data_IF_105088856079
#
_entry.id   IF_105088856079
#
_cell.length_a   1.000
_cell.length_b   1.000
_cell.length_c   1.000
_cell.angle_alpha   90.00
_cell.angle_beta   90.00
_cell.angle_gamma   90.00
#
_symmetry.space_group_name_H-M   'P 1'
#
loop_
_entity.id
_entity.type
_entity.pdbx_description
1 polymer ?
#
# COMPACT_ATOMS: atom_id res chain seq x y z
N UNK A 1 -7.92 3.86 16.27
CA UNK A 1 -8.24 3.81 15.41
C UNK A 1 -6.85 3.35 14.54
N UNK A 2 -6.92 2.89 14.04
CA UNK A 2 -5.35 2.49 13.55
C UNK A 2 -5.04 3.61 12.07
N UNK A 3 -3.48 4.15 12.80
CA UNK A 3 -3.45 5.40 11.29
C UNK A 3 -2.27 4.66 10.54
N UNK A 4 -2.91 4.54 8.78
CA UNK A 4 -2.19 4.19 7.72
C UNK A 4 -1.58 5.42 7.06
N UNK A 5 -1.00 5.02 6.50
CA UNK A 5 0.17 5.83 5.54
C UNK A 5 0.25 5.76 4.12
N UNK A 6 0.10 5.80 3.33
CA UNK A 6 -0.23 5.82 2.19
C UNK A 6 1.55 6.12 1.52
N UNK A 7 2.08 4.61 1.51
CA UNK A 7 3.61 4.35 1.00
C UNK A 7 3.90 4.07 -1.05
N UNK A 8 2.64 3.71 -1.40
CA UNK A 8 2.88 3.99 -2.74
C UNK A 8 1.62 4.35 -3.32
N UNK A 9 1.45 4.97 -4.17
CA UNK A 9 0.84 5.71 -5.34
C UNK A 9 0.72 5.19 -6.70
N UNK A 10 0.18 5.21 -7.34
CA UNK A 10 0.38 5.10 -9.08
C UNK A 10 -0.97 4.51 -9.76
N UNK A 11 -0.78 4.75 -11.48
CA UNK A 11 -1.97 4.52 -12.10
C UNK A 11 -1.36 3.19 -13.01
N UNK A 12 -2.32 2.46 -13.41
CA UNK A 12 -2.41 1.90 -14.57
C UNK A 12 -3.49 1.64 -15.54
N UNK A 13 -3.15 1.81 -16.77
CA UNK A 13 -3.74 2.22 -18.01
C UNK A 13 -5.03 0.95 -18.25
N UNK A 14 -6.35 1.11 -18.02
CA UNK A 14 -6.88 0.29 -18.85
C UNK A 14 -7.39 0.30 -20.18
N UNK A 15 -6.89 -0.73 -20.67
CA UNK A 15 -7.13 -0.76 -22.73
C UNK A 15 -8.37 -1.09 -22.84
N UNK A 16 -9.44 -1.03 -21.89
CA UNK A 16 -10.85 -1.66 -22.50
C UNK A 16 -11.34 -0.07 -21.95
N UNK A 17 -10.94 0.66 -21.32
CA UNK A 17 -11.62 2.01 -20.89
C UNK A 17 -10.47 2.89 -21.44
N UNK A 18 -10.30 3.14 -22.92
CA UNK A 18 -10.21 4.49 -23.31
C UNK A 18 -8.33 4.54 -22.71
N UNK A 19 -7.68 3.55 -22.60
CA UNK A 19 -6.79 3.78 -21.05
C UNK A 19 -6.56 4.36 -20.57
N UNK A 20 -7.98 4.71 -19.49
CA UNK A 20 -7.87 5.70 -18.39
C UNK A 20 -7.30 5.17 -17.28
N UNK A 21 -6.38 5.94 -16.87
CA UNK A 21 -5.47 6.10 -16.00
C UNK A 21 -6.34 5.57 -14.06
N UNK A 22 -6.12 4.51 -14.04
CA UNK A 22 -6.61 4.09 -12.66
C UNK A 22 -6.15 3.56 -12.17
N UNK A 23 -6.35 4.74 -10.29
CA UNK A 23 -5.29 4.33 -9.99
C UNK A 23 -4.96 3.10 -8.51
N UNK A 24 -4.18 2.95 -8.34
CA UNK A 24 -3.32 2.22 -7.29
C UNK A 24 -3.32 2.35 -6.20
N UNK A 25 -3.32 1.92 -4.63
CA UNK A 25 -2.53 2.68 -3.82
C UNK A 25 -2.11 1.38 -2.98
N UNK A 26 -1.13 2.04 -2.09
CA UNK A 26 -0.87 0.87 -0.94
C UNK A 26 -0.52 1.58 0.12
N UNK A 27 -1.39 1.43 1.27
CA UNK A 27 -1.06 2.18 2.87
C UNK A 27 -0.59 0.78 3.82
N UNK A 28 0.08 1.67 5.04
CA UNK A 28 0.76 0.77 5.70
C UNK A 28 0.25 1.39 6.86
N UNK A 29 -0.03 0.37 7.91
CA UNK A 29 -0.10 0.98 9.43
C UNK A 29 1.67 0.17 10.34
N UNK A 30 1.92 1.43 11.02
CA UNK A 30 2.85 1.00 11.96
C UNK A 30 2.58 -0.01 12.74
N UNK A 31 1.61 0.17 13.39
CA UNK A 31 1.09 -0.49 14.75
C UNK A 31 0.70 -1.97 14.61
N UNK A 32 1.11 -2.89 15.70
CA UNK A 32 0.81 -4.15 15.60
C UNK A 32 -0.28 -4.72 15.56
N UNK A 33 -1.38 -3.93 14.45
CA UNK A 33 -2.63 -4.47 14.12
C UNK A 33 -2.49 -5.83 13.36
N UNK A 34 -3.97 -6.77 13.11
CA UNK A 34 -3.97 -8.02 12.28
C UNK A 34 -3.89 -7.79 10.94
N UNK A 35 -4.39 -6.29 10.31
CA UNK A 35 -4.32 -6.56 8.69
C UNK A 35 -3.91 -5.02 8.85
N UNK A 36 -2.55 -4.55 8.46
CA UNK A 36 -1.67 -3.53 8.71
C UNK A 36 -0.99 -2.87 7.52
N UNK A 37 -1.67 -3.64 6.24
CA UNK A 37 -1.53 -3.22 5.26
C UNK A 37 -2.61 -3.54 4.14
N UNK A 38 -3.19 -1.99 3.23
CA UNK A 38 -4.25 -2.10 2.69
C UNK A 38 -3.71 -1.67 0.98
N UNK A 39 -4.55 -2.48 0.80
CA UNK A 39 -4.71 -1.87 -1.33
C UNK A 39 -5.93 -1.55 -1.61
N UNK A 40 -5.30 -0.45 -2.27
CA UNK A 40 -7.06 -0.04 -2.51
C UNK A 40 -7.38 0.52 -4.46
N UNK A 41 -7.73 0.96 -4.96
CA UNK A 41 -8.05 1.05 -6.41
C UNK A 41 -9.28 1.21 -6.87
N UNK A 42 -9.19 2.94 -8.18
CA UNK A 42 -10.04 2.68 -8.22
C UNK A 42 -10.76 3.76 -8.31
N UNK A 43 -11.68 4.58 -8.64
CA UNK A 43 -12.50 6.17 -8.72
C UNK A 43 -13.75 5.48 -8.69
N UNK A 44 -14.49 6.97 -7.69
CA UNK A 44 -15.66 7.34 -7.86
C UNK A 44 -16.57 5.68 -7.05
N UNK A 45 -17.79 5.10 -7.69
CA UNK A 45 -18.55 4.05 -7.47
C UNK A 45 -17.11 2.93 -7.86
N UNK A 46 -16.47 2.86 -8.41
CA UNK A 46 -15.18 1.70 -9.15
C UNK A 46 -14.35 1.94 -7.91
N UNK A 47 -14.18 2.22 -7.06
CA UNK A 47 -13.60 2.22 -6.17
C UNK A 47 -13.49 1.13 -4.96
N UNK A 48 -12.24 0.29 -4.68
CA UNK A 48 -12.64 -1.07 -4.05
C UNK A 48 -10.62 -0.58 -3.00
N UNK A 49 -11.11 -1.55 -1.91
CA UNK A 49 -10.08 -1.69 -0.99
C UNK A 49 -10.30 -2.79 0.11
N UNK A 50 -8.83 -3.28 0.60
CA UNK A 50 -8.99 -4.33 1.29
C UNK A 50 -7.95 -4.45 2.32
N UNK A 51 -7.89 -4.49 3.52
CA UNK A 51 -6.78 -4.71 4.55
C UNK A 51 -6.79 -6.01 4.67
N UNK A 52 -5.49 -6.47 4.74
CA UNK A 52 -4.86 -7.39 4.67
C UNK A 52 -3.85 -7.64 5.40
N UNK A 53 -3.86 -9.01 6.18
CA UNK A 53 -2.43 -9.29 7.14
C UNK A 53 -0.83 -9.52 6.16
N UNK A 54 -0.07 -9.10 6.91
CA UNK A 54 1.15 -9.02 5.93
C UNK A 54 1.63 -10.46 4.93
N UNK A 55 1.44 -11.72 5.70
CA UNK A 55 1.60 -13.08 4.76
C UNK A 55 0.55 -12.44 3.21
N UNK A 56 -0.51 -12.34 3.37
CA UNK A 56 -1.73 -11.79 2.58
C UNK A 56 -1.43 -11.25 1.89
N UNK A 57 -0.56 -10.14 2.16
CA UNK A 57 -0.13 -8.88 1.56
C UNK A 57 1.38 -9.58 0.11
N UNK A 58 1.70 -10.75 0.63
CA UNK A 58 2.53 -11.39 -0.51
C UNK A 58 2.20 -12.11 -0.99
N UNK A 59 0.92 -12.72 -1.15
CA UNK A 59 0.02 -13.62 -1.95
C UNK A 59 0.27 -12.87 -3.44
N UNK A 60 0.44 -13.70 -4.55
CA UNK A 60 0.37 -13.38 -6.13
C UNK A 60 -0.97 -12.16 -6.48
N UNK A 61 -1.90 -12.90 -5.81
CA UNK A 61 -3.03 -11.71 -5.97
C UNK A 61 -2.90 -9.92 -5.85
N UNK A 62 -1.61 -9.81 -5.15
CA UNK A 62 -1.65 -8.05 -5.10
C UNK A 62 -0.65 -7.14 -5.94
N UNK A 63 0.33 -8.41 -6.74
CA UNK A 63 2.00 -8.59 -7.86
C UNK A 63 1.12 -7.19 -8.08
N UNK A 64 -0.02 -7.01 -9.19
CA UNK A 64 -0.63 -5.95 -10.26
C UNK A 64 -0.24 -4.69 -8.66
N UNK A 65 -0.75 -4.36 -8.10
CA UNK A 65 -1.00 -2.94 -6.90
C UNK A 65 0.84 -2.65 -6.83
N UNK A 66 1.81 -3.77 -6.83
CA UNK A 66 3.55 -3.63 -6.11
C UNK A 66 3.58 -2.87 -7.84
N UNK A 67 3.52 -3.08 -8.92
CA UNK A 67 3.73 -3.16 -10.22
C UNK A 67 3.14 -1.65 -10.44
N UNK A 68 1.39 -1.71 -10.24
CA UNK A 68 1.35 -0.12 -10.68
C UNK A 68 1.88 0.78 -10.06
N UNK A 69 2.02 0.81 -8.71
CA UNK A 69 2.79 1.57 -8.37
C UNK A 69 4.19 2.01 -7.74
N UNK A 70 4.62 0.70 -8.58
CA UNK A 70 6.24 0.66 -8.57
C UNK A 70 7.17 0.15 -6.91
N UNK A 71 5.82 -0.40 -6.33
CA UNK A 71 6.21 -0.13 -4.67
C UNK A 71 6.92 -1.40 -4.14
N UNK A 72 7.45 -2.29 -5.54
CA UNK A 72 7.86 -3.31 -4.95
C UNK A 72 9.56 -3.71 -3.60
N UNK A 73 9.96 -2.16 -3.55
CA UNK A 73 10.78 -1.74 -2.36
C UNK A 73 9.94 -1.82 -1.17
N UNK A 74 8.55 -2.37 -0.80
CA UNK A 74 7.83 -2.26 0.21
C UNK A 74 8.42 -3.92 0.29
N UNK A 75 8.16 -4.66 -0.32
CA UNK A 75 8.27 -6.43 -0.06
C UNK A 75 8.97 -6.67 0.65
N UNK A 76 10.22 -6.39 0.71
CA UNK A 76 11.15 -6.90 1.76
C UNK A 76 10.90 -6.38 3.27
N UNK A 77 9.90 -5.31 3.33
CA UNK A 77 9.92 -4.77 4.87
C UNK A 77 8.67 -5.57 5.46
N UNK A 78 7.57 -6.13 3.90
CA UNK A 78 6.56 -7.33 4.51
C UNK A 78 6.74 -8.17 4.95
N UNK A 79 8.01 -8.62 4.19
CA UNK A 79 8.20 -10.44 4.31
C UNK A 79 8.82 -10.24 5.65
N UNK A 80 9.50 -9.49 6.34
CA UNK A 80 10.37 -9.09 7.43
C UNK A 80 8.99 -8.93 8.75
N UNK A 81 8.14 -8.26 7.99
CA UNK A 81 6.68 -8.14 9.13
C UNK A 81 5.92 -9.11 9.62
N UNK A 82 5.73 -10.34 8.18
CA UNK A 82 5.34 -11.44 8.13
C UNK A 82 6.04 -12.54 9.22
N UNK A 83 7.00 -12.33 9.52
CA UNK A 83 8.22 -13.10 10.20
C UNK A 83 7.94 -12.35 11.89
N UNK A 84 6.94 -11.24 12.27
CA UNK A 84 7.01 -10.90 13.32
C UNK A 84 7.77 -9.44 13.91
N UNK A 85 8.63 -9.46 12.56
CA UNK A 85 9.62 -7.94 12.67
C UNK A 85 8.80 -6.31 12.60
N UNK A 86 8.63 -5.93 13.60
CA UNK A 86 8.12 -4.34 12.90
C UNK A 86 8.70 -4.01 12.02
N UNK A 87 8.02 -2.97 11.21
CA UNK A 87 8.23 -2.11 10.38
C UNK A 87 8.84 -1.01 10.76
N UNK A 88 9.98 -0.57 10.38
CA UNK A 88 11.04 0.38 10.87
C UNK A 88 10.33 1.95 10.00
N UNK A 89 9.24 2.75 11.42
CA UNK A 89 8.43 3.21 10.05
C UNK A 89 9.26 4.99 9.60
N UNK A 90 9.97 5.27 10.41
CA UNK A 90 11.42 6.20 10.30
C UNK A 90 11.98 5.97 8.88
N UNK A 91 12.80 5.08 8.72
CA UNK A 91 12.96 4.30 7.57
C UNK A 91 12.39 4.43 6.32
N UNK A 92 11.19 3.60 6.42
CA UNK A 92 10.14 3.79 5.22
C UNK A 92 9.40 5.33 4.89
N UNK A 93 9.13 6.43 5.74
CA UNK A 93 8.87 7.52 5.84
C UNK A 93 9.90 8.18 5.09
N UNK A 94 11.34 8.63 5.74
CA UNK A 94 12.33 8.61 4.65
C UNK A 94 12.84 8.19 3.37
N UNK A 95 12.42 7.02 3.18
CA UNK A 95 12.49 5.82 1.90
C UNK A 95 11.26 6.82 0.84
N UNK A 96 10.22 6.97 1.54
CA UNK A 96 8.98 7.66 0.85
C UNK A 96 9.55 9.05 -0.14
N UNK A 97 9.75 9.66 1.38
CA UNK A 97 10.30 11.04 0.49
C UNK A 97 11.14 11.54 -0.02
N UNK A 98 12.96 10.67 -0.35
CA UNK A 98 13.60 10.42 -0.92
C UNK A 98 13.30 9.96 -2.54
N UNK A 99 11.84 9.31 -2.41
CA UNK A 99 11.49 9.06 -4.14
C UNK A 99 10.51 9.84 -4.65
N UNK A 100 9.46 10.76 -3.46
CA UNK A 100 8.36 11.35 -4.34
C UNK A 100 8.59 12.79 -3.80
N UNK A 101 9.90 13.75 -3.22
CA UNK A 101 10.08 14.46 -2.52
C UNK A 101 8.72 15.15 -1.69
N UNK A 102 8.27 14.40 -0.87
CA UNK A 102 7.02 14.98 -0.11
C UNK A 102 7.00 14.18 0.66
N UNK A 103 6.47 13.85 1.87
CA UNK A 103 5.39 13.29 3.14
C UNK A 103 4.82 12.50 2.65
N UNK A 104 4.33 11.16 3.24
CA UNK A 104 3.21 10.15 3.05
C UNK A 104 2.16 10.95 3.29
N UNK A 105 0.62 10.93 2.68
CA UNK A 105 -0.80 11.42 3.45
C UNK A 105 -1.14 10.66 4.41
N UNK A 106 -1.61 10.05 5.38
CA UNK A 106 -2.40 9.49 6.44
C UNK A 106 -3.72 9.29 6.62
N UNK A 107 -4.28 8.24 6.93
CA UNK A 107 -5.07 8.68 7.41
C UNK A 107 -5.96 7.61 8.64
N UNK A 108 -7.09 8.13 9.56
CA UNK A 108 -7.42 6.73 10.40
C UNK A 108 -8.31 5.67 9.88
N UNK A 109 -8.22 4.61 10.48
CA UNK A 109 -9.43 3.79 10.08
C UNK A 109 -9.64 2.76 10.99
N UNK A 110 -10.85 2.41 10.69
CA UNK A 110 -11.26 1.44 11.81
C UNK A 110 -11.08 -0.06 11.43
N UNK A 111 -10.65 -0.32 9.79
CA UNK A 111 -10.11 -1.56 9.75
C UNK A 111 -9.18 -2.47 9.90
N UNK A 112 -8.45 -2.14 11.17
CA UNK A 112 -7.82 -3.05 11.79
C UNK A 112 -8.40 -3.88 12.71
#
# INVERSE_FOLDING_TARGET
>A
MSLYFNLAHGTKLLSLSANYPWPYDIDVCFDPVPHPIVFSEGIGHGSAGCAVSAEEALESKWNEHFEATRAHWLIPYIERLAQGIPLPKDELIMRFEEMHGKSPTSYESRLS
#
